data_IF_753881762068
#
_entry.id   IF_753881762068
#
_cell.length_a   1.000
_cell.length_b   1.000
_cell.length_c   1.000
_cell.angle_alpha   90.00
_cell.angle_beta   90.00
_cell.angle_gamma   90.00
#
_symmetry.space_group_name_H-M   'P 1'
#
loop_
_entity.id
_entity.type
_entity.pdbx_description
1 polymer ?
#
# COMPACT_ATOMS: atom_id res chain seq x y z
N UNK A 1 -14.95 3.79 17.77
CA UNK A 1 -13.78 3.49 16.73
C UNK A 1 -12.69 4.65 16.46
N UNK A 2 -11.23 4.89 16.28
CA UNK A 2 -10.69 5.87 16.03
C UNK A 2 -11.34 6.65 14.66
N UNK A 3 -11.31 7.93 15.13
CA UNK A 3 -11.57 8.96 13.08
C UNK A 3 -10.36 8.71 12.64
N UNK A 4 -10.53 9.05 11.15
CA UNK A 4 -9.30 8.90 10.52
C UNK A 4 -8.29 9.98 11.16
N UNK A 5 -8.69 11.15 11.33
CA UNK A 5 -7.81 12.12 12.00
C UNK A 5 -7.24 11.85 13.10
N UNK A 6 -7.87 10.73 13.86
CA UNK A 6 -6.96 10.21 15.65
C UNK A 6 -5.87 9.21 15.08
N UNK A 7 -6.31 8.40 13.61
CA UNK A 7 -5.59 7.66 13.13
C UNK A 7 -3.67 8.57 12.82
N UNK A 8 -4.30 9.72 11.66
CA UNK A 8 -3.39 10.61 11.03
C UNK A 8 -2.87 11.18 12.67
N UNK A 9 -2.62 11.79 13.25
CA UNK A 9 -2.73 12.52 14.59
C UNK A 9 -1.86 11.25 14.92
N UNK A 10 -1.97 10.18 15.62
CA UNK A 10 -1.26 8.96 16.06
C UNK A 10 0.29 8.40 15.46
N UNK A 11 0.20 8.38 14.23
CA UNK A 11 0.93 7.99 13.05
C UNK A 11 1.82 8.39 12.28
N UNK A 12 1.22 9.88 12.13
CA UNK A 12 1.56 10.99 11.47
C UNK A 12 2.13 12.24 12.52
N UNK A 13 1.63 12.36 13.26
CA UNK A 13 1.78 13.69 14.15
C UNK A 13 1.02 14.86 13.55
N UNK A 14 0.48 14.78 12.43
CA UNK A 14 -0.64 15.87 11.83
C UNK A 14 -1.78 15.98 12.58
N UNK A 15 -2.46 17.05 12.57
CA UNK A 15 -3.72 17.75 13.78
C UNK A 15 -5.04 17.31 12.22
N UNK A 16 -4.17 17.64 11.26
CA UNK A 16 -5.42 17.80 10.12
C UNK A 16 -4.96 16.90 8.77
N UNK A 17 -5.99 16.72 7.85
CA UNK A 17 -5.64 16.43 6.24
C UNK A 17 -5.42 17.86 5.49
N UNK A 18 -4.32 17.51 4.62
CA UNK A 18 -4.20 18.90 3.53
C UNK A 18 -4.98 18.73 2.44
N UNK A 19 -5.83 19.81 1.81
CA UNK A 19 -6.81 19.43 1.22
C UNK A 19 -6.35 19.22 -0.22
N UNK A 20 -6.80 17.76 -0.85
CA UNK A 20 -8.15 17.48 -0.88
C UNK A 20 -8.08 16.11 -0.42
N UNK A 21 -6.85 15.30 0.37
CA UNK A 21 -6.45 14.09 1.21
C UNK A 21 -8.26 13.20 2.18
N UNK A 22 -8.63 15.31 2.93
CA UNK A 22 -10.18 14.96 2.93
C UNK A 22 -10.80 13.80 2.54
N UNK A 23 -11.35 14.34 1.35
CA UNK A 23 -11.99 13.77 0.17
C UNK A 23 -11.74 12.83 -0.45
N UNK A 24 -10.60 12.59 -0.73
CA UNK A 24 -10.14 11.13 -0.96
C UNK A 24 -10.13 9.67 0.23
N UNK A 25 -9.68 9.97 1.56
CA UNK A 25 -10.10 9.09 2.13
C UNK A 25 -10.95 9.06 2.84
N UNK A 26 -12.83 10.11 2.43
CA UNK A 26 -14.02 10.03 2.79
C UNK A 26 -14.32 8.91 1.06
N UNK A 27 -13.93 9.31 0.20
CA UNK A 27 -14.37 8.20 -0.52
C UNK A 27 -13.95 6.98 -0.99
N UNK A 28 -12.64 6.53 0.06
CA UNK A 28 -12.10 5.22 -0.08
C UNK A 28 -12.40 4.72 1.37
N UNK A 29 -12.93 5.27 2.13
CA UNK A 29 -13.87 4.66 3.21
C UNK A 29 -15.26 4.30 2.79
N UNK A 30 -15.46 5.26 2.32
CA UNK A 30 -16.96 4.80 1.68
C UNK A 30 -17.12 3.38 0.87
N UNK A 31 -15.91 3.07 0.21
CA UNK A 31 -15.47 2.18 -0.58
C UNK A 31 -15.73 1.99 -2.01
N UNK A 32 -15.49 3.69 -2.83
CA UNK A 32 -15.81 4.05 -3.71
C UNK A 32 -14.17 3.76 -4.45
N UNK A 33 -14.12 3.33 -5.68
CA UNK A 33 -12.89 3.20 -6.54
C UNK A 33 -12.46 4.85 -6.89
N UNK A 34 -11.28 5.38 -6.46
CA UNK A 34 -10.89 6.75 -6.32
C UNK A 34 -9.58 6.96 -6.57
N UNK A 35 -9.49 7.38 -8.17
CA UNK A 35 -8.35 8.51 -8.52
C UNK A 35 -8.09 9.13 -8.22
N UNK A 36 -6.68 9.17 -7.47
CA UNK A 36 -5.89 10.73 -6.64
C UNK A 36 -5.25 11.26 -7.74
N UNK A 37 -5.21 12.46 -8.06
CA UNK A 37 -4.06 12.88 -8.18
C UNK A 37 -3.60 14.46 -7.67
N UNK A 38 -2.27 13.93 -6.86
CA UNK A 38 -1.70 15.31 -6.21
C UNK A 38 -0.29 15.14 -6.41
N UNK A 39 0.02 16.71 -6.13
CA UNK A 39 1.40 17.08 -6.72
C UNK A 39 2.60 15.88 -5.56
N UNK A 40 3.80 15.95 -6.25
CA UNK A 40 4.82 14.75 -5.47
C UNK A 40 4.81 15.63 -3.96
N UNK A 41 5.19 15.07 -3.05
CA UNK A 41 5.14 15.86 -1.50
C UNK A 41 3.49 16.26 -0.83
N UNK A 42 2.59 15.90 -1.87
CA UNK A 42 0.92 16.43 -1.60
C UNK A 42 0.45 15.45 -0.62
N UNK A 43 1.26 14.44 -0.18
CA UNK A 43 0.65 13.43 0.92
C UNK A 43 0.02 12.35 0.70
N UNK A 44 0.31 11.38 -0.85
CA UNK A 44 -0.53 10.57 -1.46
C UNK A 44 -0.60 9.22 -0.65
N UNK A 45 0.58 9.19 0.33
CA UNK A 45 0.35 7.88 0.46
C UNK A 45 -0.39 7.87 1.69
N UNK A 46 -0.88 8.81 2.69
CA UNK A 46 -1.77 9.52 3.57
C UNK A 46 -3.24 9.12 3.11
N UNK A 47 -3.41 8.93 2.09
CA UNK A 47 -4.33 9.05 1.26
C UNK A 47 -5.07 7.45 1.55
N UNK A 48 -4.08 6.69 0.90
CA UNK A 48 -4.54 5.35 1.70
C UNK A 48 -3.81 4.47 2.59
N UNK A 49 -3.09 5.02 2.99
CA UNK A 49 -2.94 4.36 4.31
C UNK A 49 -3.68 4.66 5.69
N UNK A 50 -4.08 5.41 5.79
CA UNK A 50 -5.26 6.24 6.49
C UNK A 50 -6.33 5.52 6.76
N UNK A 51 -7.13 5.19 5.43
CA UNK A 51 -8.06 4.32 5.56
C UNK A 51 -7.70 2.77 5.68
N UNK A 52 -6.55 2.27 5.52
CA UNK A 52 -6.41 0.97 5.79
C UNK A 52 -6.10 0.98 6.62
N UNK A 53 -5.32 1.42 7.74
CA UNK A 53 -5.79 1.75 9.20
C UNK A 53 -7.28 1.49 10.22
N UNK A 54 -8.02 1.99 9.46
CA UNK A 54 -9.18 2.40 9.35
C UNK A 54 -10.02 0.94 9.68
N UNK A 55 -9.02 -0.28 8.66
CA UNK A 55 -10.10 -1.49 8.57
C UNK A 55 -9.13 -2.47 8.88
N UNK A 56 -9.99 -4.14 9.37
CA UNK A 56 -9.07 -4.40 9.63
C UNK A 56 -8.79 -5.14 8.07
N UNK A 57 -7.58 -6.23 8.05
CA UNK A 57 -6.72 -6.61 6.96
C UNK A 57 -5.96 -6.04 6.45
N UNK A 58 -5.08 -6.17 5.43
CA UNK A 58 -3.56 -5.71 5.25
C UNK A 58 -4.15 -5.00 3.72
N UNK A 59 -3.31 -3.79 3.28
CA UNK A 59 -3.56 -3.21 2.31
C UNK A 59 -2.56 -3.49 1.18
N UNK A 60 -3.01 -3.88 0.18
CA UNK A 60 -1.83 -4.51 -0.70
C UNK A 60 -1.78 -2.69 -1.76
N UNK A 61 -0.29 -2.08 -1.68
CA UNK A 61 0.24 -1.29 -2.32
C UNK A 61 1.00 -1.57 -3.42
N UNK A 62 0.75 -1.52 -4.87
CA UNK A 62 1.35 -1.81 -6.14
C UNK A 62 2.20 -0.32 -6.64
N UNK A 63 3.44 -0.83 -6.96
CA UNK A 63 4.08 0.26 -7.48
C UNK A 63 5.27 0.30 -7.75
N UNK A 64 5.59 0.86 -9.22
CA UNK A 64 7.08 0.27 -10.19
C UNK A 64 7.60 0.44 -9.18
N UNK A 65 8.50 1.21 -8.69
CA UNK A 65 9.54 2.10 -8.13
C UNK A 65 10.25 1.31 -6.51
N UNK A 66 10.90 0.36 -6.88
CA UNK A 66 11.67 -0.48 -5.55
C UNK A 66 12.12 0.81 -4.38
N UNK A 67 13.08 1.33 -4.83
CA UNK A 67 13.09 2.51 -3.98
C UNK A 67 12.49 3.07 -3.04
N UNK A 68 11.65 3.48 -3.43
CA UNK A 68 10.62 4.04 -2.77
C UNK A 68 9.66 3.11 -1.99
N UNK A 69 9.34 1.96 -2.05
CA UNK A 69 8.94 0.82 -1.62
C UNK A 69 9.56 0.81 -0.34
N UNK A 70 11.26 0.65 -0.15
CA UNK A 70 11.66 0.74 0.50
C UNK A 70 11.76 1.26 1.38
N UNK A 71 12.01 2.68 1.20
CA UNK A 71 11.35 3.95 2.00
C UNK A 71 10.21 3.64 3.02
N UNK A 72 9.20 3.37 1.69
CA UNK A 72 7.96 3.63 2.38
C UNK A 72 7.99 2.19 3.67
N UNK A 73 7.91 1.65 3.74
CA UNK A 73 8.07 0.34 4.59
C UNK A 73 9.23 0.77 5.88
N UNK A 74 10.41 1.16 5.81
CA UNK A 74 11.25 1.51 6.90
C UNK A 74 10.52 2.87 7.73
N UNK A 75 9.80 3.69 7.06
CA UNK A 75 9.13 4.71 7.33
C UNK A 75 8.01 4.44 8.23
N UNK A 76 6.81 3.36 7.66
CA UNK A 76 5.87 2.66 8.43
C UNK A 76 6.69 2.13 9.32
N UNK A 77 7.63 1.21 9.77
CA UNK A 77 8.07 0.45 10.49
C UNK A 77 8.76 1.45 11.67
N UNK A 78 9.31 2.50 11.61
CA UNK A 78 9.96 3.82 12.45
C UNK A 78 8.50 4.17 12.98
N UNK A 79 7.23 3.92 12.51
CA UNK A 79 6.08 4.70 12.97
C UNK A 79 5.35 3.38 13.90
N UNK A 80 5.55 2.45 14.03
CA UNK A 80 5.62 1.34 14.57
C UNK A 80 3.93 0.59 13.95
N UNK A 81 4.31 0.79 12.58
CA UNK A 81 3.36 0.05 11.96
C UNK A 81 3.91 -0.83 11.23
N UNK A 82 3.43 -2.01 10.83
CA UNK A 82 3.77 -4.00 10.42
C UNK A 82 3.43 -3.74 9.10
N UNK A 83 4.62 -3.68 7.98
CA UNK A 83 4.69 -3.38 6.94
C UNK A 83 5.94 -3.99 6.19
N UNK A 84 6.07 -4.73 4.97
CA UNK A 84 7.14 -5.32 4.35
C UNK A 84 7.19 -5.33 2.45
N UNK A 85 7.42 -5.33 2.10
CA UNK A 85 7.67 -5.29 0.46
C UNK A 85 8.29 -6.66 -0.09
N UNK A 86 7.68 -7.31 -1.27
CA UNK A 86 7.96 -8.00 -2.33
C UNK A 86 8.18 -7.74 -3.33
N UNK A 87 9.48 -7.78 -4.02
CA UNK A 87 10.07 -7.14 -5.35
C UNK A 87 10.85 -8.27 -6.14
N UNK A 88 10.88 -7.43 -6.92
CA UNK A 88 12.16 -8.69 -8.36
C UNK A 88 13.38 -8.94 -7.42
N UNK A 89 13.95 -8.08 -6.75
CA UNK A 89 15.39 -8.58 -6.27
C UNK A 89 15.58 -9.54 -5.06
N UNK A 90 14.35 -9.83 -4.80
CA UNK A 90 14.42 -10.49 -3.70
C UNK A 90 14.45 -12.32 -3.79
N UNK A 91 14.75 -13.30 -3.14
CA UNK A 91 15.37 -14.34 -3.26
C UNK A 91 14.38 -15.16 -3.22
N UNK A 92 13.32 -16.96 -3.46
CA UNK A 92 12.23 -17.02 -3.72
C UNK A 92 12.03 -17.35 -2.52
N UNK A 93 13.15 -17.82 -1.72
CA UNK A 93 12.60 -17.80 -0.15
C UNK A 93 12.59 -17.16 1.02
N UNK A 94 13.06 -15.95 0.48
CA UNK A 94 12.34 -14.81 1.25
C UNK A 94 10.74 -13.89 1.29
N UNK A 95 10.25 -14.60 -0.21
CA UNK A 95 9.44 -14.07 -0.92
C UNK A 95 8.60 -15.28 -0.38
N UNK A 96 8.36 -16.13 -0.41
CA UNK A 96 7.44 -17.44 0.40
C UNK A 96 7.42 -17.04 1.60
N UNK A 97 8.52 -16.95 2.63
CA UNK A 97 8.32 -16.59 3.95
C UNK A 97 7.93 -15.28 4.13
N UNK A 98 7.70 -14.15 3.76
CA UNK A 98 7.30 -12.81 3.61
C UNK A 98 5.82 -12.97 3.33
N UNK A 99 5.13 -13.45 2.38
CA UNK A 99 3.75 -13.48 1.88
C UNK A 99 3.09 -14.67 2.24
N UNK A 100 3.86 -15.61 3.39
CA UNK A 100 2.94 -16.35 4.56
C UNK A 100 2.97 -15.26 5.69
N UNK A 101 3.37 -14.38 6.04
CA UNK A 101 3.65 -13.17 6.79
C UNK A 101 2.76 -12.03 6.54
N UNK A 102 2.10 -12.79 5.00
CA UNK A 102 0.98 -11.42 4.57
C UNK A 102 -0.11 -12.43 5.25
N UNK A 103 -0.28 -13.33 4.94
CA UNK A 103 -1.38 -14.17 5.39
C UNK A 103 -1.41 -14.61 6.93
N UNK A 104 -0.66 -15.14 7.51
CA UNK A 104 -0.67 -15.34 9.18
C UNK A 104 -0.26 -14.77 9.78
N UNK A 105 0.69 -13.32 9.59
CA UNK A 105 1.09 -12.66 10.47
C UNK A 105 0.28 -10.82 10.52
N UNK A 106 0.41 -10.24 11.81
CA UNK A 106 -0.51 -9.04 11.84
C UNK A 106 0.23 -7.65 10.59
N UNK A 107 0.59 -7.83 9.46
CA UNK A 107 0.94 -6.76 8.66
C UNK A 107 0.18 -6.40 8.21
N UNK A 108 0.20 -4.88 8.19
CA UNK A 108 -0.85 -3.94 7.61
C UNK A 108 -0.65 -3.40 6.29
N UNK A 109 0.68 -3.19 5.77
CA UNK A 109 0.77 -3.18 4.25
C UNK A 109 2.07 -4.29 3.50
N UNK A 110 0.97 -4.39 2.66
CA UNK A 110 2.69 -5.35 1.71
C UNK A 110 2.28 -4.76 0.22
N UNK A 111 3.75 -4.03 0.23
CA UNK A 111 4.50 -3.27 -0.63
C UNK A 111 4.75 -4.40 -2.13
N UNK A 112 4.08 -4.02 -2.80
CA UNK A 112 4.47 -5.23 -4.25
C UNK A 112 4.86 -4.47 -5.97
N UNK A 113 6.07 -5.17 -6.29
CA UNK A 113 6.46 -4.48 -7.48
C UNK A 113 5.20 -5.42 -8.62
N UNK A 114 4.73 -4.76 -9.99
CA UNK A 114 3.92 -5.17 -10.76
C UNK A 114 3.94 -6.46 -10.89
N UNK A 115 5.28 -6.95 -11.22
CA UNK A 115 5.62 -8.18 -11.71
C UNK A 115 5.61 -9.51 -10.92
N UNK A 116 5.49 -8.87 -9.80
CA UNK A 116 5.23 -10.36 -8.65
C UNK A 116 3.86 -10.37 -8.47
N UNK A 117 2.49 -9.65 -8.93
CA UNK A 117 1.46 -9.82 -9.50
C UNK A 117 0.91 -11.28 -10.23
N UNK A 118 1.44 -11.72 -11.17
CA UNK A 118 1.70 -12.30 -12.10
C UNK A 118 2.21 -13.91 -11.64
N UNK A 119 3.09 -14.21 -10.37
CA UNK A 119 3.46 -14.91 -9.63
C UNK A 119 2.60 -15.81 -9.31
N UNK A 120 1.98 -17.53 -9.15
CA UNK A 120 1.53 -18.62 -8.75
C UNK A 120 1.58 -18.16 -7.15
N UNK A 121 2.99 -18.28 -6.85
CA UNK A 121 2.94 -18.60 -5.46
C UNK A 121 2.15 -16.71 -4.93
N UNK A 122 2.52 -15.75 -5.21
CA UNK A 122 1.62 -14.40 -4.86
C UNK A 122 -0.06 -14.66 -5.06
N UNK A 123 -0.47 -15.11 -6.08
CA UNK A 123 -1.41 -15.55 -6.90
C UNK A 123 -2.30 -16.80 -5.61
N UNK A 124 -1.97 -17.35 -5.32
CA UNK A 124 -2.19 -18.75 -4.31
C UNK A 124 -1.93 -18.10 -2.35
N UNK A 125 -1.27 -17.04 -2.32
CA UNK A 125 -1.15 -16.15 -1.03
C UNK A 125 -2.31 -15.14 -1.16
N UNK A 126 -2.59 -14.40 -2.02
CA UNK A 126 -3.51 -13.03 -1.49
C UNK A 126 -4.38 -13.88 -1.46
N UNK A 127 -5.58 -15.21 -2.31
CA UNK A 127 -6.41 -15.79 -2.08
C UNK A 127 -6.82 -16.05 -0.52
N UNK A 128 -5.99 -15.83 0.70
CA UNK A 128 -5.81 -16.15 1.93
C UNK A 128 -5.61 -14.96 2.00
N UNK A 129 -5.34 -13.88 2.09
CA UNK A 129 -5.07 -12.40 2.42
C UNK A 129 -6.59 -11.97 3.01
N UNK A 130 -6.62 -11.39 4.31
CA UNK A 130 -7.82 -10.17 4.44
C UNK A 130 -7.35 -9.04 3.56
N UNK A 131 -7.60 -8.90 2.26
CA UNK A 131 -7.14 -7.44 1.74
C UNK A 131 -8.08 -6.83 2.30
N UNK A 132 -7.93 -5.47 2.94
CA UNK A 132 -8.84 -4.33 2.81
C UNK A 132 -8.77 -3.25 1.61
N UNK A 133 -7.49 -3.44 0.94
CA UNK A 133 -7.73 -1.72 0.08
C UNK A 133 -6.56 -2.41 -1.13
N UNK A 134 -6.67 -1.83 -1.64
CA UNK A 134 -5.79 -2.13 -3.20
C UNK A 134 -4.88 -0.50 -3.59
N UNK A 135 -4.28 -0.51 -3.40
CA UNK A 135 -3.66 0.76 -3.55
C UNK A 135 -3.02 1.05 -5.22
N UNK A 136 -2.91 1.64 -6.01
CA UNK A 136 -1.68 1.67 -7.27
C UNK A 136 -1.15 2.74 -6.87
N UNK A 137 -0.03 2.91 -6.67
CA UNK A 137 1.06 4.30 -6.72
C UNK A 137 1.99 4.22 -8.42
N UNK A 138 2.09 5.26 -8.57
CA UNK A 138 2.90 5.57 -9.74
C UNK A 138 1.60 5.16 -10.79
N UNK A 139 0.66 5.66 -10.88
CA UNK A 139 -0.51 4.79 -11.67
C UNK A 139 -0.46 4.97 -13.10
N UNK A 140 0.40 5.89 -13.37
CA UNK A 140 0.63 6.81 -14.50
C UNK A 140 1.37 6.14 -15.63
N UNK A 141 2.13 5.32 -14.63
CA UNK A 141 2.84 4.43 -15.47
C UNK A 141 1.93 2.93 -16.32
N UNK A 142 0.81 2.78 -15.81
CA UNK A 142 0.13 1.77 -16.42
C UNK A 142 0.02 1.88 -17.65
N UNK A 143 -0.10 2.94 -18.02
CA UNK A 143 -0.53 3.50 -19.65
C UNK A 143 1.08 3.46 -20.47
N UNK A 144 1.77 3.09 -19.89
CA UNK A 144 3.78 3.43 -20.08
C UNK A 144 3.69 1.17 -19.91
N UNK A 145 3.34 1.06 -19.18
CA UNK A 145 3.90 -0.56 -18.82
C UNK A 145 2.89 -1.45 -20.16
N UNK A 146 1.97 -0.91 -20.67
CA UNK A 146 1.22 -1.59 -21.66
C UNK A 146 2.37 -1.12 -23.34
N UNK A 147 2.93 -0.71 -22.92
CA UNK A 147 3.78 -0.61 -24.62
C UNK A 147 5.40 -0.59 -24.36
N UNK A 148 5.84 0.12 -23.67
CA UNK A 148 7.25 0.59 -22.97
C UNK A 148 8.12 -0.08 -21.82
N UNK A 149 7.37 -0.21 -20.30
CA UNK A 149 8.63 0.00 -19.54
C UNK A 149 8.40 -1.73 -19.08
N UNK A 150 7.31 -2.59 -19.02
CA UNK A 150 7.24 -4.34 -18.38
C UNK A 150 6.49 -4.66 -19.11
N UNK A 151 6.72 -5.75 -19.60
CA UNK A 151 5.51 -7.21 -20.19
C UNK A 151 5.37 -8.17 -19.72
#
# INVERSE_FOLDING_TARGET
>A
MPTATDILKQYWGYTHFRSPQDKIIESVLSKQDTVAILPTGGGKSICFQVPAMMQDGICLVITPLIALMQDQVKQLKQRGIPAVAVHAGMHHREIDITLDNCVYGQLKFLYLSPERLQTDLFKERVKKMKVNLVAIDEAHCISQWGYDFRP
#
